data_IF_726439232133
#
_entry.id   IF_726439232133
#
_cell.length_a   1.000
_cell.length_b   1.000
_cell.length_c   1.000
_cell.angle_alpha   90.00
_cell.angle_beta   90.00
_cell.angle_gamma   90.00
#
_symmetry.space_group_name_H-M   'P 1'
#
loop_
_entity.id
_entity.type
_entity.pdbx_description
1 polymer ?
#
# COMPACT_ATOMS: atom_id res chain seq x y z
N UNK A 1 33.90 54.75 -17.25
CA UNK A 1 33.91 53.54 -18.37
C UNK A 1 34.16 52.66 -17.45
N UNK A 2 34.92 52.01 -16.79
CA UNK A 2 35.78 50.26 -16.30
C UNK A 2 34.78 50.38 -15.44
N UNK A 3 34.22 51.00 -14.54
CA UNK A 3 33.30 50.18 -13.49
C UNK A 3 32.06 50.14 -13.67
N UNK A 4 30.97 50.39 -14.89
CA UNK A 4 30.00 50.83 -15.48
C UNK A 4 30.17 49.18 -16.04
N UNK A 5 31.28 48.58 -16.78
CA UNK A 5 31.21 47.41 -17.68
C UNK A 5 31.40 46.36 -16.49
N UNK A 6 32.04 46.49 -15.68
CA UNK A 6 32.35 46.00 -14.69
C UNK A 6 30.78 45.49 -13.73
N UNK A 7 30.00 46.42 -13.44
CA UNK A 7 28.67 46.12 -13.12
C UNK A 7 27.99 45.60 -13.80
N UNK A 8 27.73 45.77 -15.03
CA UNK A 8 26.70 45.53 -16.06
C UNK A 8 26.58 43.85 -16.18
N UNK A 9 28.59 43.54 -16.15
CA UNK A 9 29.20 42.22 -16.32
C UNK A 9 28.63 41.30 -15.31
N UNK A 10 28.54 41.69 -13.33
CA UNK A 10 27.93 41.31 -12.69
C UNK A 10 26.29 41.46 -12.40
N UNK A 11 25.65 41.98 -13.00
CA UNK A 11 24.38 42.11 -13.12
C UNK A 11 23.70 41.24 -14.08
N UNK A 12 24.25 40.96 -15.20
CA UNK A 12 24.30 39.88 -16.16
C UNK A 12 24.29 38.70 -15.63
N UNK A 13 25.44 38.29 -14.42
CA UNK A 13 25.90 37.02 -14.45
C UNK A 13 25.06 36.65 -13.02
N UNK A 14 24.30 37.41 -12.44
CA UNK A 14 23.35 37.60 -11.32
C UNK A 14 21.88 36.86 -11.92
N UNK A 15 21.86 37.95 -13.17
CA UNK A 15 20.59 37.27 -14.08
C UNK A 15 20.27 35.76 -14.22
N UNK A 16 21.84 35.98 -15.41
CA UNK A 16 21.85 34.13 -15.78
C UNK A 16 21.93 33.20 -14.85
N UNK A 17 22.42 33.77 -13.78
CA UNK A 17 22.32 32.48 -12.61
C UNK A 17 20.01 32.50 -12.01
N UNK A 18 20.28 33.28 -11.67
CA UNK A 18 18.79 33.36 -11.05
C UNK A 18 17.49 32.54 -12.60
N UNK A 19 17.91 33.13 -13.68
CA UNK A 19 17.49 32.53 -14.83
C UNK A 19 17.70 31.05 -14.64
N UNK A 20 19.17 30.23 -14.86
CA UNK A 20 19.08 28.97 -14.51
C UNK A 20 18.28 27.84 -13.42
N UNK A 21 18.50 29.24 -12.42
CA UNK A 21 17.94 28.10 -10.99
C UNK A 21 16.17 28.30 -11.23
N UNK A 22 16.07 29.10 -11.71
CA UNK A 22 14.38 29.13 -12.13
C UNK A 22 14.24 28.26 -13.07
N UNK A 23 15.03 27.93 -14.21
CA UNK A 23 14.27 26.68 -15.19
C UNK A 23 14.73 25.34 -14.49
N UNK A 24 15.82 25.64 -13.61
CA UNK A 24 15.89 23.81 -12.62
C UNK A 24 14.86 24.22 -11.54
N UNK A 25 14.64 25.04 -11.03
CA UNK A 25 13.29 24.93 -10.35
C UNK A 25 11.69 24.58 -11.01
N UNK A 26 11.73 24.96 -12.15
CA UNK A 26 10.70 24.66 -13.08
C UNK A 26 10.64 22.82 -13.46
N UNK A 27 12.08 22.34 -13.91
CA UNK A 27 11.83 21.28 -14.08
C UNK A 27 11.84 20.30 -13.16
N UNK A 28 12.58 20.74 -12.13
CA UNK A 28 12.19 19.51 -10.36
C UNK A 28 10.40 19.45 -10.79
N UNK A 29 10.10 20.72 -10.61
CA UNK A 29 8.50 20.89 -10.63
C UNK A 29 7.71 19.58 -11.77
N UNK A 30 8.52 19.77 -12.89
CA UNK A 30 7.31 19.44 -13.66
C UNK A 30 7.94 17.91 -14.18
N UNK A 31 8.75 16.93 -13.02
CA UNK A 31 9.28 16.35 -12.69
C UNK A 31 8.42 15.32 -11.67
N UNK A 32 7.58 15.91 -11.44
CA UNK A 32 6.50 15.41 -9.75
C UNK A 32 6.82 14.70 -9.26
N UNK A 33 6.62 14.03 -8.07
CA UNK A 33 6.83 13.31 -6.84
C UNK A 33 6.45 11.61 -7.62
N UNK A 34 6.75 10.80 -6.47
CA UNK A 34 6.98 9.54 -7.40
C UNK A 34 5.16 9.20 -6.74
N UNK A 35 4.11 9.65 -6.40
CA UNK A 35 3.08 9.34 -5.74
C UNK A 35 2.50 8.14 -6.53
N UNK A 36 2.48 6.88 -5.47
CA UNK A 36 2.13 5.89 -5.88
C UNK A 36 0.56 5.52 -4.98
N UNK A 37 0.08 4.86 -5.32
CA UNK A 37 -1.97 4.97 -4.99
C UNK A 37 -2.29 3.27 -4.84
N UNK A 38 -2.05 2.96 -3.39
CA UNK A 38 -2.95 1.80 -3.42
C UNK A 38 -4.65 1.95 -3.57
N UNK A 39 -5.24 0.92 -4.76
CA UNK A 39 -6.25 1.33 -5.62
C UNK A 39 -7.50 0.06 -4.52
N UNK A 40 -7.52 0.61 -2.97
CA UNK A 40 -8.33 -0.02 -2.06
C UNK A 40 -9.96 -0.48 -3.03
N UNK A 41 -10.21 0.48 -3.28
CA UNK A 41 -11.88 0.48 -3.69
C UNK A 41 -11.91 -0.60 -5.28
N UNK A 42 -10.60 -1.07 -5.70
CA UNK A 42 -10.80 -1.52 -6.74
C UNK A 42 -10.30 -3.02 -5.78
N UNK A 43 -10.43 -3.17 -5.19
CA UNK A 43 -10.01 -4.74 -4.44
C UNK A 43 -10.72 -5.83 -4.67
N UNK A 44 -10.19 -7.01 -5.31
CA UNK A 44 -11.21 -8.08 -5.61
C UNK A 44 -12.10 -8.57 -4.31
N UNK A 45 -13.18 -9.25 -4.35
CA UNK A 45 -14.13 -9.61 -3.28
C UNK A 45 -12.56 -11.02 -2.32
N UNK A 46 -13.26 -11.10 -1.55
CA UNK A 46 -12.53 -12.23 -0.02
C UNK A 46 -12.79 -13.62 -0.86
N UNK A 47 -11.15 -14.53 -1.21
CA UNK A 47 -11.58 -15.80 -2.01
C UNK A 47 -10.58 -16.77 -0.59
N UNK A 48 -11.07 -17.86 -1.13
CA UNK A 48 -10.46 -18.85 -0.38
C UNK A 48 -9.47 -19.60 -0.74
N UNK A 49 -7.97 -19.37 0.11
CA UNK A 49 -6.39 -20.10 0.06
C UNK A 49 -6.65 -21.20 0.48
N UNK A 50 -6.95 -21.30 1.63
CA UNK A 50 -7.00 -23.06 2.27
C UNK A 50 -7.77 -22.91 3.50
N UNK A 51 -7.87 -24.13 3.87
CA UNK A 51 -9.02 -24.09 4.50
C UNK A 51 -8.79 -25.71 5.02
N UNK A 52 -8.90 -25.58 6.63
CA UNK A 52 -8.83 -26.79 7.82
C UNK A 52 -9.95 -26.80 8.58
N UNK A 53 -9.54 -28.12 9.33
CA UNK A 53 -10.45 -27.57 10.54
C UNK A 53 -10.63 -26.79 11.79
N UNK A 54 -9.63 -26.40 11.82
CA UNK A 54 -8.82 -25.18 12.91
C UNK A 54 -9.08 -23.91 12.02
N UNK A 55 -8.93 -23.57 11.01
CA UNK A 55 -8.65 -22.49 10.28
C UNK A 55 -9.07 -22.16 8.53
N UNK A 56 -9.25 -20.95 8.52
CA UNK A 56 -9.82 -20.61 7.17
C UNK A 56 -8.97 -19.50 7.03
N UNK A 57 -7.94 -19.42 5.40
CA UNK A 57 -7.04 -18.48 4.69
C UNK A 57 -7.96 -18.13 3.40
N UNK A 58 -8.46 -16.67 4.00
CA UNK A 58 -8.88 -16.08 2.20
C UNK A 58 -7.44 -14.85 2.12
N UNK A 59 -8.03 -14.37 0.46
CA UNK A 59 -6.96 -13.28 0.53
C UNK A 59 -7.69 -12.59 -0.97
N UNK A 60 -7.92 -11.51 -0.55
CA UNK A 60 -8.26 -10.42 -1.85
C UNK A 60 -6.58 -10.06 -2.20
N UNK A 61 -6.59 -9.31 -3.64
CA UNK A 61 -6.24 -8.86 -4.75
C UNK A 61 -6.15 -6.92 -4.76
N UNK A 62 -5.12 -6.18 -4.52
CA UNK A 62 -5.38 -4.62 -4.43
C UNK A 62 -4.74 -4.30 -5.25
N UNK A 63 -5.30 -3.69 -6.46
CA UNK A 63 -4.29 -3.15 -7.21
C UNK A 63 -3.64 -1.99 -6.73
N UNK A 64 -2.34 -1.34 -6.68
CA UNK A 64 -1.49 -0.01 -7.30
C UNK A 64 -1.25 0.67 -8.27
N UNK A 65 -1.28 1.90 -8.66
CA UNK A 65 -0.53 2.50 -9.80
C UNK A 65 0.52 3.66 -8.97
N UNK A 66 1.26 3.76 -10.04
CA UNK A 66 2.13 4.82 -9.52
C UNK A 66 1.41 5.82 -10.79
N UNK A 67 1.32 6.97 -10.41
CA UNK A 67 0.95 8.63 -10.93
C UNK A 67 2.25 9.04 -11.39
N UNK A 68 3.19 9.20 -10.42
CA UNK A 68 4.14 9.97 -10.92
C UNK A 68 5.52 9.55 -11.92
N UNK A 69 6.20 10.22 -12.23
CA UNK A 69 7.06 10.06 -12.83
C UNK A 69 8.51 9.38 -12.56
N UNK A 70 8.85 10.12 -10.71
CA UNK A 70 9.82 9.38 -10.26
C UNK A 70 10.17 8.28 -9.96
N UNK A 71 10.91 7.45 -9.72
CA UNK A 71 10.90 5.95 -9.18
C UNK A 71 10.60 5.98 -7.74
N UNK A 72 9.79 4.99 -7.12
CA UNK A 72 9.20 4.92 -5.70
C UNK A 72 9.28 4.01 -5.64
N UNK A 73 9.53 3.55 -4.11
CA UNK A 73 9.47 2.40 -3.67
C UNK A 73 7.94 2.28 -2.21
N UNK A 74 7.47 0.76 -2.52
CA UNK A 74 6.44 0.61 -1.39
C UNK A 74 7.58 -0.05 -0.60
N UNK A 75 7.43 -0.48 0.95
CA UNK A 75 8.05 -0.70 1.58
C UNK A 75 6.78 -1.27 2.92
N UNK A 76 7.41 -1.70 3.60
CA UNK A 76 6.67 -1.77 5.19
C UNK A 76 5.33 -1.78 5.14
N UNK A 77 4.94 -3.03 3.93
CA UNK A 77 3.39 -2.50 3.80
C UNK A 77 3.10 -4.13 4.97
N UNK A 78 1.66 -3.42 5.81
CA UNK A 78 1.35 -4.89 6.64
C UNK A 78 -0.57 -4.36 6.83
N UNK A 79 -1.25 -5.49 7.31
CA UNK A 79 -2.25 -5.03 6.81
C UNK A 79 -2.77 -5.49 8.12
N UNK A 80 -3.43 -4.72 8.92
CA UNK A 80 -3.99 -4.43 10.10
C UNK A 80 -5.21 -5.23 10.56
N UNK A 81 -6.02 -5.83 10.74
CA UNK A 81 -7.53 -6.70 11.06
C UNK A 81 -8.04 -5.97 12.39
N UNK A 82 -9.06 -5.19 12.07
CA UNK A 82 -9.59 -4.51 13.04
C UNK A 82 -11.06 -5.10 14.02
N UNK A 83 -10.88 -6.67 14.17
CA UNK A 83 -12.03 -7.01 14.36
C UNK A 83 -12.36 -6.28 15.56
N UNK A 84 -13.89 -6.47 15.67
CA UNK A 84 -14.46 -5.85 16.97
C UNK A 84 -14.61 -6.84 18.52
N UNK A 85 -13.30 -6.83 19.00
CA UNK A 85 -13.58 -8.55 19.63
C UNK A 85 -13.82 -8.01 21.22
N UNK A 86 -14.54 -7.14 21.14
CA UNK A 86 -15.76 -7.01 22.88
C UNK A 86 -17.11 -7.28 21.61
N UNK A 87 -16.98 -7.70 20.71
CA UNK A 87 -18.39 -8.25 20.00
C UNK A 87 -18.84 -9.85 19.36
N UNK A 88 -17.08 -10.16 19.20
CA UNK A 88 -17.03 -11.05 18.70
C UNK A 88 -15.45 -11.69 18.58
N UNK A 89 -15.35 -12.37 19.83
CA UNK A 89 -14.06 -13.16 20.12
C UNK A 89 -13.72 -14.74 20.25
N UNK A 90 -14.77 -14.92 19.01
CA UNK A 90 -14.79 -16.85 18.91
C UNK A 90 -13.30 -17.04 18.21
N UNK A 91 -12.91 -15.91 17.50
CA UNK A 91 -11.62 -16.35 16.26
C UNK A 91 -10.43 -15.62 16.50
N UNK A 92 -9.08 -16.08 16.49
CA UNK A 92 -8.25 -15.14 16.37
C UNK A 92 -7.73 -15.18 14.60
N UNK A 93 -7.36 -13.33 14.77
CA UNK A 93 -7.19 -13.38 12.88
C UNK A 93 -5.73 -13.07 13.67
N UNK A 94 -5.09 -13.59 11.88
CA UNK A 94 -3.53 -13.36 11.64
C UNK A 94 -3.90 -12.43 9.95
N UNK A 95 -2.82 -11.58 9.44
CA UNK A 95 -2.86 -11.07 8.20
C UNK A 95 -1.56 -10.50 8.09
N UNK A 96 -1.23 -10.73 6.42
CA UNK A 96 0.11 -9.94 5.80
C UNK A 96 -0.58 -9.79 4.48
N UNK A 97 0.95 -9.50 3.50
CA UNK A 97 0.88 -8.88 2.64
C UNK A 97 1.94 -9.73 1.97
N UNK A 98 1.76 -9.43 0.52
CA UNK A 98 2.69 -10.10 -0.62
C UNK A 98 2.86 -9.36 -1.75
N UNK A 99 3.80 -9.13 -2.70
CA UNK A 99 3.38 -8.54 -4.09
C UNK A 99 3.07 -10.58 -4.77
N UNK A 100 2.15 -10.02 -5.46
CA UNK A 100 2.12 -11.41 -6.56
C UNK A 100 3.03 -11.90 -7.45
N UNK A 101 3.70 -11.27 -7.75
CA UNK A 101 5.29 -11.41 -8.78
C UNK A 101 6.28 -11.96 -7.94
N UNK A 102 6.76 -11.95 -6.55
CA UNK A 102 7.59 -12.21 -5.37
C UNK A 102 6.53 -12.89 -4.11
N UNK A 103 6.09 -13.84 -4.42
CA UNK A 103 5.46 -14.30 -3.85
C UNK A 103 6.36 -14.77 -2.36
N UNK A 104 5.74 -14.86 -1.22
CA UNK A 104 6.67 -14.71 -0.27
C UNK A 104 5.73 -15.62 1.14
N UNK A 105 6.48 -16.48 2.05
CA UNK A 105 5.51 -17.64 2.56
C UNK A 105 5.88 -17.29 3.83
N UNK A 106 7.06 -16.37 4.25
CA UNK A 106 7.38 -16.25 5.32
C UNK A 106 6.63 -14.84 6.37
N UNK A 107 5.73 -13.96 5.72
CA UNK A 107 4.92 -12.95 6.17
C UNK A 107 5.60 -11.48 5.77
N UNK A 108 6.33 -11.58 5.18
CA UNK A 108 7.46 -10.42 5.23
C UNK A 108 6.92 -9.98 4.20
N UNK A 109 6.76 -8.55 4.19
CA UNK A 109 6.60 -7.74 2.47
C UNK A 109 8.01 -7.23 2.18
N UNK A 110 8.16 -7.56 1.06
CA UNK A 110 9.59 -7.10 0.51
C UNK A 110 9.25 -5.79 -0.31
N UNK A 111 10.24 -4.75 0.03
CA UNK A 111 10.21 -3.64 -0.64
C UNK A 111 9.86 -3.42 -2.38
N UNK A 112 8.92 -3.14 -3.19
CA UNK A 112 8.62 -3.10 -4.38
C UNK A 112 9.15 -1.77 -5.02
N UNK A 113 9.96 -1.83 -5.90
CA UNK A 113 10.63 -0.56 -6.49
C UNK A 113 9.68 -0.33 -7.92
N UNK A 114 9.32 1.26 -7.92
CA UNK A 114 8.03 0.63 -8.80
C UNK A 114 8.72 1.56 -9.84
N UNK A 115 8.93 1.44 -11.26
CA UNK A 115 9.02 2.19 -12.14
C UNK A 115 7.87 2.77 -12.64
N UNK A 116 8.25 4.63 -13.07
CA UNK A 116 7.35 5.44 -13.81
C UNK A 116 5.96 4.74 -14.33
N UNK A 117 4.94 5.57 -14.01
CA UNK A 117 3.77 4.98 -14.68
C UNK A 117 3.67 3.38 -15.35
N UNK A 118 4.17 2.45 -14.01
CA UNK A 118 3.99 1.20 -13.95
C UNK A 118 2.95 0.65 -12.65
N UNK A 119 2.35 -0.13 -12.71
CA UNK A 119 1.59 -0.75 -11.28
C UNK A 119 2.18 -2.14 -11.11
N UNK A 120 1.58 -2.38 -10.21
CA UNK A 120 0.98 -4.03 -10.03
C UNK A 120 -0.03 -3.98 -8.62
N UNK A 121 0.08 -5.83 -8.33
CA UNK A 121 -1.05 -5.96 -7.52
C UNK A 121 -0.57 -6.66 -6.06
N UNK A 122 -1.27 -6.03 -5.06
CA UNK A 122 -0.75 -6.90 -3.79
C UNK A 122 -1.70 -7.65 -3.05
N UNK A 123 -1.54 -9.01 -2.61
CA UNK A 123 -2.26 -9.29 -2.49
C UNK A 123 -2.39 -9.69 -1.00
N UNK A 124 -3.08 -9.86 -0.36
CA UNK A 124 -3.40 -9.81 1.64
C UNK A 124 -4.12 -10.96 2.02
N UNK A 125 -3.36 -11.75 2.85
CA UNK A 125 -4.14 -12.92 3.11
C UNK A 125 -4.54 -12.47 4.36
N UNK A 126 -5.40 -13.13 4.90
CA UNK A 126 -6.36 -12.84 6.25
C UNK A 126 -6.58 -14.49 6.77
N UNK A 127 -5.96 -14.87 7.56
CA UNK A 127 -6.03 -16.09 8.46
C UNK A 127 -7.38 -16.39 9.43
N UNK A 128 -8.15 -16.66 9.58
CA UNK A 128 -8.95 -16.85 11.02
C UNK A 128 -9.14 -18.07 11.09
N UNK A 129 -8.49 -18.05 12.86
CA UNK A 129 -8.82 -19.42 13.55
C UNK A 129 -9.29 -19.50 14.91
N UNK A 130 -10.43 -20.98 14.65
CA UNK A 130 -11.35 -21.14 15.87
C UNK A 130 -10.45 -21.15 17.01
N UNK A 131 -11.06 -19.89 18.06
CA UNK A 131 -10.53 -20.52 19.19
C UNK A 131 -10.82 -21.57 20.00
N UNK A 132 -11.90 -22.04 19.30
CA UNK A 132 -12.09 -24.27 20.31
C UNK A 132 -11.30 -24.89 19.62
N UNK A 133 -11.22 -24.24 18.43
CA UNK A 133 -10.32 -25.60 17.53
C UNK A 133 -10.99 -25.98 16.01
N UNK A 134 -12.67 -25.51 15.76
CA UNK A 134 -13.65 -26.27 15.11
C UNK A 134 -13.86 -24.53 14.49
N UNK A 135 -13.63 -23.96 13.35
CA UNK A 135 -13.53 -23.08 12.55
C UNK A 135 -15.21 -22.57 12.12
N UNK A 136 -15.74 -23.52 12.01
CA UNK A 136 -16.91 -23.77 11.57
C UNK A 136 -18.16 -23.72 12.54
N UNK A 137 -17.95 -23.86 13.73
CA UNK A 137 -18.68 -23.72 14.92
C UNK A 137 -18.77 -21.72 15.46
N UNK A 138 -17.22 -21.85 15.32
CA UNK A 138 -16.49 -20.61 15.97
C UNK A 138 -16.95 -19.17 15.02
N UNK A 139 -16.86 -19.59 13.50
CA UNK A 139 -17.08 -18.47 12.77
C UNK A 139 -18.61 -18.00 13.03
N UNK A 140 -19.21 -18.84 13.47
CA UNK A 140 -20.91 -18.36 13.42
C UNK A 140 -20.73 -16.77 13.96
N UNK A 141 -21.88 -15.83 13.18
CA UNK A 141 -22.34 -14.91 14.02
C UNK A 141 -20.84 -13.76 13.72
N UNK A 142 -20.29 -14.03 12.57
CA UNK A 142 -18.81 -13.26 12.30
C UNK A 142 -19.57 -11.95 11.80
N UNK A 143 -19.05 -10.79 12.22
CA UNK A 143 -19.86 -9.59 11.56
C UNK A 143 -19.49 -8.93 10.49
N UNK A 144 -18.32 -8.03 10.63
CA UNK A 144 -17.96 -7.83 9.43
C UNK A 144 -16.18 -7.33 10.31
N UNK A 145 -15.20 -7.06 9.28
CA UNK A 145 -14.08 -6.79 10.02
C UNK A 145 -13.27 -5.56 9.05
N UNK A 146 -13.00 -4.74 9.32
CA UNK A 146 -12.43 -3.83 8.63
C UNK A 146 -10.71 -4.02 8.20
N UNK A 147 -9.98 -3.54 7.61
CA UNK A 147 -8.45 -4.00 7.29
C UNK A 147 -8.12 -2.80 6.68
N UNK A 148 -6.83 -2.15 8.11
CA UNK A 148 -6.22 -1.21 7.83
C UNK A 148 -4.89 -1.60 7.11
N UNK A 149 -4.19 -0.97 5.76
CA UNK A 149 -3.35 -1.81 4.95
C UNK A 149 -2.17 -0.19 5.14
N UNK A 150 -1.24 -0.26 6.11
CA UNK A 150 -0.23 0.45 6.40
C UNK A 150 0.83 0.31 5.07
N UNK A 151 1.02 1.63 5.00
CA UNK A 151 2.63 1.05 3.72
C UNK A 151 3.29 2.55 4.05
N UNK A 152 4.77 2.21 3.51
CA UNK A 152 5.51 2.90 3.35
C UNK A 152 6.33 3.50 2.10
N UNK A 153 6.19 4.97 1.57
CA UNK A 153 5.80 5.09 0.13
C UNK A 153 8.10 6.53 0.32
N UNK A 154 8.50 5.21 -0.11
CA UNK A 154 10.23 6.56 -0.82
C UNK A 154 10.26 6.22 -1.72
N UNK A 155 10.49 7.40 -2.13
CA UNK A 155 11.18 7.85 -3.03
C UNK A 155 11.96 9.09 -3.43
N UNK A 156 12.01 10.59 -4.14
CA UNK A 156 12.56 11.78 -3.98
C UNK A 156 12.25 12.65 -3.16
N UNK A 157 11.07 12.94 -2.65
CA UNK A 157 10.91 13.13 -1.31
C UNK A 157 10.72 12.63 -0.42
N UNK A 158 10.91 13.16 0.98
CA UNK A 158 10.83 12.48 2.16
C UNK A 158 9.66 11.41 2.70
N UNK A 159 10.25 10.22 3.15
CA UNK A 159 9.17 9.21 3.19
C UNK A 159 7.95 9.63 4.06
N UNK A 160 7.00 9.07 3.35
CA UNK A 160 5.68 8.91 3.94
C UNK A 160 4.90 7.71 4.37
N UNK A 161 3.98 7.62 5.68
CA UNK A 161 3.30 6.10 5.56
C UNK A 161 2.17 7.24 5.11
N UNK A 162 1.23 6.12 4.37
CA UNK A 162 -0.44 6.29 4.15
C UNK A 162 -1.07 4.97 4.61
N UNK A 163 -2.09 4.99 4.14
CA UNK A 163 -3.28 4.36 5.05
C UNK A 163 -4.72 3.97 3.76
N UNK A 164 -5.00 2.70 3.52
CA UNK A 164 -5.80 2.56 2.96
C UNK A 164 -6.85 1.54 4.00
N UNK A 165 -7.79 1.50 3.27
CA UNK A 165 -8.71 0.35 4.00
C UNK A 165 -9.68 -0.68 3.24
N UNK A 166 -9.83 -1.61 3.63
CA UNK A 166 -10.37 -2.85 2.95
C UNK A 166 -11.87 -3.02 4.03
N UNK A 167 -12.64 -4.18 3.39
CA UNK A 167 -13.52 -4.83 4.64
C UNK A 167 -13.93 -5.94 4.11
N UNK A 168 -13.38 -7.12 5.01
CA UNK A 168 -13.91 -8.49 4.95
C UNK A 168 -15.48 -8.75 5.35
N UNK A 169 -16.02 -9.44 5.08
CA UNK A 169 -17.86 -9.32 5.28
C UNK A 169 -18.10 -10.24 5.81
N UNK A 170 -19.60 -10.18 6.21
CA UNK A 170 -19.94 -11.42 7.09
C UNK A 170 -20.19 -13.15 6.02
N UNK A 171 -21.18 -11.84 4.49
CA UNK A 171 -21.25 -13.07 3.45
C UNK A 171 -19.98 -13.57 3.09
N UNK A 172 -18.83 -12.55 2.44
CA UNK A 172 -17.45 -13.30 2.04
C UNK A 172 -17.36 -14.48 3.30
N UNK A 173 -17.38 -14.37 4.05
CA UNK A 173 -16.74 -15.69 5.09
C UNK A 173 -17.89 -16.63 5.05
N UNK A 174 -18.83 -16.57 5.33
CA UNK A 174 -19.93 -17.38 5.12
C UNK A 174 -19.99 -18.39 3.67
N UNK A 175 -19.88 -17.43 2.44
CA UNK A 175 -19.71 -18.26 1.29
C UNK A 175 -18.61 -18.92 1.17
N UNK A 176 -17.53 -18.48 2.33
CA UNK A 176 -16.10 -19.32 2.05
C UNK A 176 -16.25 -20.28 2.62
N UNK A 177 -17.53 -20.88 3.44
CA UNK A 177 -17.03 -21.72 4.68
C UNK A 177 -18.22 -22.92 4.02
N UNK A 178 -19.16 -22.26 2.70
CA UNK A 178 -19.83 -23.20 1.91
C UNK A 178 -19.03 -23.72 0.56
N UNK A 179 -18.21 -23.64 0.01
CA UNK A 179 -17.39 -24.19 -0.63
C UNK A 179 -16.32 -25.25 -0.27
#
# INVERSE_FOLDING_TARGET
>A
MWFYNILSAVIAIIVAVAALYLLFRLFVLKQGNENIVLLAKRATNFQVSDRNFESITLFCDIPFVKKGRQLGTIMDLFPRPLLPEEHFDAVKVNAWAMDINRPRQDGYFEAIIIKPRKGGTIRIYVTLTGKTGNIREDIKGFPYMDIDIYYQIVGRTDYHIDKQRIRLTAEEVQAAMVQ
#
